data_IF_086057728072
#
_entry.id   IF_086057728072
#
_cell.length_a   1.000
_cell.length_b   1.000
_cell.length_c   1.000
_cell.angle_alpha   90.00
_cell.angle_beta   90.00
_cell.angle_gamma   90.00
#
_symmetry.space_group_name_H-M   'P 1'
#
loop_
_entity.id
_entity.type
_entity.pdbx_description
1 polymer ?
#
# COMPACT_ATOMS: atom_id res chain seq x y z
N UNK A 1 21.85 79.09 -44.67
CA UNK A 1 22.53 78.90 -46.53
C UNK A 1 22.51 77.94 -46.32
N UNK A 2 21.90 77.21 -47.97
CA UNK A 2 22.32 75.65 -48.15
C UNK A 2 21.76 74.40 -47.41
N UNK A 3 20.81 74.34 -47.58
CA UNK A 3 20.05 73.08 -48.69
C UNK A 3 20.31 71.63 -48.86
N UNK A 4 19.28 70.89 -48.36
CA UNK A 4 18.33 70.33 -48.39
C UNK A 4 18.83 69.06 -49.73
N UNK A 5 17.83 68.09 -49.89
CA UNK A 5 17.75 66.47 -50.05
C UNK A 5 17.02 65.61 -48.81
N UNK A 6 15.73 65.14 -49.01
CA UNK A 6 15.50 64.41 -50.02
C UNK A 6 15.45 62.96 -50.13
N UNK A 7 14.23 62.40 -49.59
CA UNK A 7 13.71 60.92 -50.18
C UNK A 7 14.24 59.82 -51.23
N UNK A 8 14.44 58.72 -51.31
CA UNK A 8 13.49 57.44 -51.01
C UNK A 8 13.84 56.14 -50.68
N UNK A 9 12.19 55.66 -50.09
CA UNK A 9 11.89 54.48 -50.10
C UNK A 9 12.67 53.01 -50.60
N UNK A 10 12.90 52.11 -50.04
CA UNK A 10 12.56 50.83 -51.26
C UNK A 10 12.60 49.69 -50.16
N UNK A 11 11.22 48.88 -50.15
CA UNK A 11 10.88 47.60 -49.81
C UNK A 11 12.06 46.91 -50.52
N UNK A 12 11.76 45.58 -49.60
CA UNK A 12 12.39 44.14 -50.37
C UNK A 12 11.95 43.40 -48.86
N UNK A 13 10.88 42.00 -49.44
CA UNK A 13 10.51 41.08 -49.30
C UNK A 13 10.53 40.31 -47.70
N UNK A 14 9.52 40.02 -47.25
CA UNK A 14 9.59 39.20 -46.57
C UNK A 14 9.61 37.78 -47.14
N UNK A 15 10.70 36.69 -46.54
CA UNK A 15 10.63 35.70 -46.27
C UNK A 15 10.07 34.94 -44.98
N UNK A 16 8.78 34.16 -45.41
CA UNK A 16 8.41 32.57 -44.38
C UNK A 16 8.27 31.11 -45.43
N UNK A 17 9.03 30.66 -45.22
CA UNK A 17 9.00 29.40 -46.03
C UNK A 17 9.56 28.42 -44.76
N UNK A 18 8.27 27.66 -44.48
CA UNK A 18 8.28 26.32 -43.49
C UNK A 18 9.50 25.71 -42.51
N UNK A 19 9.28 26.08 -41.52
CA UNK A 19 9.58 25.30 -40.12
C UNK A 19 8.49 24.26 -40.22
N UNK A 20 9.70 22.87 -41.12
CA UNK A 20 8.94 21.41 -41.07
C UNK A 20 8.55 20.80 -39.53
N UNK A 21 7.34 20.93 -39.11
CA UNK A 21 6.69 20.12 -37.85
C UNK A 21 6.44 19.19 -38.56
N UNK A 22 7.67 17.98 -37.69
CA UNK A 22 7.14 16.63 -38.26
C UNK A 22 5.87 16.63 -36.90
N UNK A 23 5.15 16.36 -37.31
CA UNK A 23 3.79 16.06 -36.92
C UNK A 23 4.39 14.10 -36.53
N UNK A 24 4.71 13.20 -35.82
CA UNK A 24 4.61 11.80 -35.56
C UNK A 24 3.36 11.63 -35.38
N UNK A 25 2.55 10.55 -36.02
CA UNK A 25 1.33 9.95 -35.57
C UNK A 25 1.20 9.01 -34.40
N UNK A 26 0.86 9.69 -32.94
CA UNK A 26 0.73 9.38 -31.81
C UNK A 26 0.22 7.66 -32.09
N UNK A 27 1.02 6.74 -31.95
CA UNK A 27 0.23 5.59 -32.09
C UNK A 27 -0.59 5.24 -30.44
N UNK A 28 -1.83 5.20 -31.20
CA UNK A 28 -2.56 4.94 -30.16
C UNK A 28 -2.16 3.41 -29.41
N UNK A 29 -1.00 3.22 -28.73
CA UNK A 29 -0.90 2.46 -27.23
C UNK A 29 -2.14 2.23 -27.67
N UNK A 30 -3.21 0.96 -27.09
CA UNK A 30 -4.04 0.44 -26.58
C UNK A 30 -2.99 -0.03 -25.38
N UNK A 31 -2.56 0.92 -24.59
CA UNK A 31 -2.25 0.54 -22.88
C UNK A 31 -3.07 -0.75 -22.56
N UNK A 32 -2.70 -1.93 -22.79
CA UNK A 32 -3.71 -3.03 -22.25
C UNK A 32 -3.64 -2.47 -20.89
N UNK A 33 -4.84 -2.32 -20.49
CA UNK A 33 -4.99 -2.39 -19.17
C UNK A 33 -4.66 -3.67 -18.96
N UNK A 34 -3.54 -3.75 -17.91
CA UNK A 34 -3.21 -4.87 -17.29
C UNK A 34 -4.35 -5.28 -16.22
N UNK A 35 -4.70 -6.89 -16.39
CA UNK A 35 -5.78 -7.43 -15.40
C UNK A 35 -5.55 -7.26 -14.28
N UNK A 36 -6.55 -6.58 -13.78
CA UNK A 36 -6.76 -6.06 -12.65
C UNK A 36 -5.78 -6.66 -11.49
N UNK A 37 -4.86 -6.18 -11.09
CA UNK A 37 -3.89 -6.66 -9.80
C UNK A 37 -4.67 -7.17 -8.92
N UNK A 38 -5.15 -8.31 -8.67
CA UNK A 38 -4.90 -8.91 -7.19
C UNK A 38 -3.66 -9.06 -6.82
N UNK A 39 -3.63 -8.47 -5.45
CA UNK A 39 -2.92 -8.79 -4.67
C UNK A 39 -2.54 -10.46 -4.00
N UNK A 40 -2.26 -11.74 -5.10
CA UNK A 40 -1.80 -12.73 -4.55
C UNK A 40 -0.68 -12.98 -3.64
N UNK A 41 -0.75 -13.52 -2.58
CA UNK A 41 0.55 -13.63 -1.70
C UNK A 41 0.37 -15.00 -1.76
N UNK A 42 0.14 -16.01 -2.22
CA UNK A 42 0.69 -17.28 -2.29
C UNK A 42 2.33 -17.84 -2.49
N UNK A 43 3.07 -16.71 -2.83
CA UNK A 43 4.53 -16.91 -3.30
C UNK A 43 5.32 -16.11 -2.47
N UNK A 44 4.77 -15.51 -1.29
CA UNK A 44 5.69 -15.28 0.41
C UNK A 44 6.72 -16.82 0.58
N UNK A 45 8.14 -16.52 0.00
CA UNK A 45 8.76 -17.65 1.05
C UNK A 45 9.03 -17.04 2.44
N UNK A 46 8.17 -17.82 3.43
CA UNK A 46 8.75 -17.72 4.44
C UNK A 46 10.72 -18.30 4.75
N UNK A 47 11.21 -17.10 4.50
CA UNK A 47 12.27 -17.28 4.72
C UNK A 47 12.55 -17.07 6.23
N UNK A 48 13.36 -18.67 6.80
CA UNK A 48 14.02 -19.26 7.73
C UNK A 48 13.31 -19.22 8.66
N UNK A 49 13.41 -20.69 9.28
CA UNK A 49 13.46 -21.58 10.64
C UNK A 49 12.86 -20.40 11.97
N UNK A 50 12.29 -19.85 12.05
CA UNK A 50 11.69 -19.13 13.28
C UNK A 50 11.61 -20.36 14.77
N UNK A 51 12.66 -19.93 15.64
CA UNK A 51 12.12 -21.07 16.63
C UNK A 51 10.60 -21.26 17.41
N UNK A 52 9.68 -20.72 16.27
CA UNK A 52 8.13 -20.63 17.03
C UNK A 52 7.92 -22.00 16.52
N UNK A 53 7.36 -22.66 17.32
CA UNK A 53 6.41 -24.39 17.07
C UNK A 53 5.64 -24.06 15.89
N UNK A 54 6.02 -24.69 14.58
CA UNK A 54 5.32 -25.28 13.45
C UNK A 54 4.13 -25.47 14.30
N UNK A 55 2.77 -24.78 14.49
CA UNK A 55 1.66 -25.87 14.28
C UNK A 55 1.44 -26.44 13.54
N UNK A 56 1.31 -27.93 13.48
CA UNK A 56 0.86 -28.52 12.43
C UNK A 56 -1.18 -28.70 12.13
N UNK A 57 -1.40 -27.21 12.01
CA UNK A 57 -2.50 -26.54 11.73
C UNK A 57 -2.79 -26.29 10.29
N UNK A 58 -4.08 -26.45 9.96
CA UNK A 58 -4.20 -25.73 8.87
C UNK A 58 -4.25 -24.15 8.32
N UNK A 59 -3.73 -24.16 7.25
CA UNK A 59 -3.48 -22.23 6.77
C UNK A 59 -4.61 -21.13 7.33
N UNK A 60 -4.42 -19.81 7.52
CA UNK A 60 -5.56 -19.38 7.57
C UNK A 60 -5.73 -18.85 6.14
N UNK A 61 -6.94 -18.73 5.71
CA UNK A 61 -7.27 -18.05 4.62
C UNK A 61 -8.38 -16.52 4.64
N UNK A 62 -7.94 -15.44 3.69
CA UNK A 62 -8.78 -14.45 3.97
C UNK A 62 -8.77 -13.73 2.83
N UNK A 63 -9.87 -13.16 2.62
CA UNK A 63 -10.41 -12.18 1.21
C UNK A 63 -10.62 -10.41 2.26
N UNK A 64 -10.31 -9.83 1.53
CA UNK A 64 -10.91 -8.68 1.56
C UNK A 64 -10.97 -7.22 0.71
N UNK A 65 -11.66 -6.39 0.21
CA UNK A 65 -11.92 -5.56 -0.85
C UNK A 65 -10.37 -4.31 -0.21
N UNK A 66 -9.43 -3.80 -0.93
CA UNK A 66 -8.22 -3.19 -0.23
C UNK A 66 -9.15 -1.84 -0.25
N UNK A 67 -8.89 -0.68 0.57
CA UNK A 67 -9.11 0.51 1.25
C UNK A 67 -9.22 1.42 -0.25
N UNK A 68 -10.48 2.41 -0.26
CA UNK A 68 -10.00 2.87 -1.31
C UNK A 68 -10.87 4.12 -1.70
N UNK A 69 -10.24 5.04 -2.03
CA UNK A 69 -11.12 6.75 -1.75
C UNK A 69 -11.64 7.02 -3.35
N UNK A 70 -13.02 7.18 -3.25
CA UNK A 70 -14.08 7.85 -4.71
C UNK A 70 -14.04 6.70 -5.42
N UNK A 71 -13.15 6.94 -6.84
CA UNK A 71 -13.86 6.43 -7.65
C UNK A 71 -12.28 4.46 -7.74
N UNK A 72 -11.37 5.05 -7.21
CA UNK A 72 -9.95 4.37 -6.95
C UNK A 72 -10.82 2.55 -7.47
N UNK A 73 -10.48 1.61 -7.59
CA UNK A 73 -10.51 0.54 -8.16
C UNK A 73 -8.80 -0.60 -7.51
N UNK A 74 -8.75 -0.69 -6.23
CA UNK A 74 -7.25 -2.06 -6.28
C UNK A 74 -7.98 -3.00 -6.11
N UNK A 75 -8.90 -4.19 -6.37
CA UNK A 75 -9.45 -5.18 -6.08
C UNK A 75 -9.73 -5.64 -4.26
N UNK A 76 -9.25 -7.08 -4.90
CA UNK A 76 -9.43 -8.19 -3.23
C UNK A 76 -8.05 -8.16 -2.95
N UNK A 77 -7.54 -8.13 -1.87
CA UNK A 77 -6.36 -9.06 -1.31
C UNK A 77 -6.81 -10.65 -0.75
N UNK A 78 -6.19 -11.05 -1.25
CA UNK A 78 -6.43 -12.91 -1.06
C UNK A 78 -5.01 -13.34 -0.23
N UNK A 79 -5.19 -13.75 0.59
CA UNK A 79 -3.95 -14.52 1.47
C UNK A 79 -4.01 -15.59 1.97
N UNK A 80 -3.39 -16.45 1.94
CA UNK A 80 -2.75 -17.78 2.40
C UNK A 80 -1.85 -17.65 3.56
N UNK A 81 -1.52 -18.23 4.70
CA UNK A 81 -0.65 -18.09 5.85
C UNK A 81 -0.91 -18.82 6.64
N UNK A 82 0.56 -19.66 7.34
CA UNK A 82 0.31 -20.20 8.79
C UNK A 82 -0.10 -19.35 10.02
N UNK A 83 -0.76 -20.11 10.79
CA UNK A 83 -0.85 -19.65 11.99
C UNK A 83 0.84 -19.77 12.80
N UNK A 84 0.23 -18.45 13.54
CA UNK A 84 1.96 -17.85 14.21
C UNK A 84 1.96 -18.95 15.56
N UNK A 85 0.66 -19.05 16.64
CA UNK A 85 0.58 -19.83 17.26
C UNK A 85 0.45 -21.14 17.68
N UNK A 86 1.13 -21.84 18.05
CA UNK A 86 0.99 -23.18 18.61
C UNK A 86 -0.03 -23.82 19.11
N UNK A 87 -0.51 -22.95 19.90
CA UNK A 87 -1.84 -23.48 20.70
C UNK A 87 -2.77 -23.02 19.67
N UNK A 88 -4.24 -23.35 19.82
CA UNK A 88 -5.53 -22.80 19.20
C UNK A 88 -5.77 -21.38 18.71
N UNK A 89 -6.49 -20.93 17.53
CA UNK A 89 -5.83 -19.70 17.65
C UNK A 89 -7.37 -19.12 16.01
N UNK A 90 -7.61 -18.13 16.16
CA UNK A 90 -8.98 -17.95 14.76
C UNK A 90 -7.85 -16.54 14.40
N UNK A 91 -8.33 -16.37 13.24
CA UNK A 91 -8.05 -15.30 12.27
C UNK A 91 -9.11 -14.60 12.31
N UNK A 92 -8.78 -13.29 12.42
CA UNK A 92 -10.25 -11.64 12.76
C UNK A 92 -9.24 -10.86 12.25
N UNK A 93 -10.49 -10.59 11.06
CA UNK A 93 -10.24 -9.58 9.97
C UNK A 93 -10.67 -8.11 10.72
N UNK A 94 -10.39 -7.19 11.04
CA UNK A 94 -10.87 -6.02 11.65
C UNK A 94 -10.89 -5.02 10.70
N UNK A 95 -11.99 -3.86 10.09
CA UNK A 95 -11.59 -2.42 9.38
C UNK A 95 -12.19 -1.66 10.52
N UNK A 96 -11.38 -0.52 10.05
CA UNK A 96 -11.41 1.02 10.61
C UNK A 96 -11.62 2.20 9.58
N UNK A 97 -12.73 3.03 10.04
CA UNK A 97 -12.30 4.39 9.26
C UNK A 97 -11.62 5.00 9.71
N UNK A 98 -11.22 5.92 9.07
CA UNK A 98 -9.75 7.08 9.04
C UNK A 98 -10.81 8.22 9.88
N UNK A 99 -10.00 8.83 11.08
CA UNK A 99 -8.81 8.40 11.46
C UNK A 99 -9.20 7.19 12.67
N UNK A 100 -8.16 6.66 13.09
CA UNK A 100 -8.54 5.17 13.66
C UNK A 100 -7.37 5.27 14.93
N UNK A 101 -8.21 4.50 16.36
CA UNK A 101 -6.77 4.26 17.29
C UNK A 101 -6.77 2.67 17.83
N UNK A 102 -5.49 2.62 17.30
CA UNK A 102 -5.10 1.08 17.50
C UNK A 102 -4.62 0.73 19.47
N UNK A 103 -5.27 0.23 19.78
CA UNK A 103 -4.12 0.18 21.18
C UNK A 103 -3.26 -1.13 21.34
N UNK A 104 -1.86 -0.88 20.78
CA UNK A 104 -0.92 -2.13 20.21
C UNK A 104 0.27 -1.55 21.46
N UNK A 105 0.92 -2.74 21.23
CA UNK A 105 2.20 -2.81 22.22
C UNK A 105 3.49 -3.59 21.38
N UNK A 106 4.51 -3.47 21.05
CA UNK A 106 5.53 -4.47 20.77
C UNK A 106 5.69 -5.55 21.89
N UNK A 107 5.51 -6.67 21.77
CA UNK A 107 6.12 -7.52 22.68
C UNK A 107 6.97 -8.67 22.41
N UNK A 108 8.14 -8.35 22.53
CA UNK A 108 8.99 -9.34 21.70
C UNK A 108 8.99 -9.16 20.14
N UNK A 109 8.80 -10.61 19.59
CA UNK A 109 8.98 -10.45 18.18
C UNK A 109 7.77 -10.25 17.17
N UNK A 110 6.36 -9.61 18.23
CA UNK A 110 5.36 -9.75 18.02
C UNK A 110 4.51 -8.26 18.46
N UNK A 111 3.35 -8.00 17.44
CA UNK A 111 3.11 -6.69 18.25
C UNK A 111 1.50 -7.16 18.40
N UNK A 112 1.22 -7.09 19.66
CA UNK A 112 -0.49 -7.36 20.99
C UNK A 112 -1.10 -6.31 21.00
N UNK A 113 -2.51 -6.58 20.69
CA UNK A 113 -3.49 -5.82 21.08
C UNK A 113 -3.80 -5.45 22.70
N UNK A 114 -3.47 -4.52 23.08
CA UNK A 114 -3.65 -4.46 24.64
C UNK A 114 -4.60 -3.94 25.51
N UNK A 115 -5.82 -3.57 24.45
CA UNK A 115 -7.62 -3.06 25.20
C UNK A 115 -8.22 -3.84 23.37
N UNK A 116 -9.56 -4.00 24.57
CA UNK A 116 -10.78 -4.39 23.19
C UNK A 116 -10.74 -3.26 22.82
N UNK A 117 -11.16 -3.26 21.51
CA UNK A 117 -11.50 -2.02 20.46
C UNK A 117 -13.27 -2.32 19.84
N UNK A 118 -13.42 -1.02 19.25
CA UNK A 118 -15.02 -0.93 18.63
C UNK A 118 -15.32 -2.04 17.64
N UNK A 119 -14.47 -2.43 17.06
CA UNK A 119 -14.38 -2.96 15.82
C UNK A 119 -14.15 -4.61 16.32
N UNK A 120 -14.00 -4.91 17.25
CA UNK A 120 -13.89 -6.28 17.64
C UNK A 120 -12.72 -7.12 17.90
N UNK A 121 -11.64 -6.47 17.34
CA UNK A 121 -10.20 -6.83 18.55
C UNK A 121 -10.29 -7.16 19.94
N UNK A 122 -9.61 -7.98 20.19
CA UNK A 122 -9.75 -8.03 21.82
C UNK A 122 -7.82 -7.97 22.38
N UNK A 123 -8.05 -7.67 23.91
CA UNK A 123 -6.48 -7.81 24.34
C UNK A 123 -6.04 -8.71 24.15
N UNK A 124 -4.97 -9.01 23.84
CA UNK A 124 -4.41 -10.13 23.69
C UNK A 124 -4.05 -10.73 22.09
N UNK A 125 -5.32 -10.28 21.29
CA UNK A 125 -4.86 -10.32 19.88
C UNK A 125 -3.81 -10.09 19.24
N UNK A 126 -3.13 -10.73 18.24
CA UNK A 126 -1.95 -10.11 17.51
C UNK A 126 -2.10 -10.32 16.35
N UNK A 127 -1.20 -8.84 16.19
CA UNK A 127 -1.34 -7.67 14.74
C UNK A 127 -0.33 -8.82 13.95
N UNK A 128 -1.49 -9.28 12.80
CA UNK A 128 -0.17 -10.20 11.93
C UNK A 128 0.19 -8.90 10.31
N UNK A 129 -0.90 -8.67 10.27
CA UNK A 129 -0.84 -7.80 8.76
C UNK A 129 -1.71 -6.53 9.24
N UNK A 130 -1.19 -5.43 8.11
CA UNK A 130 -1.99 -4.26 8.20
C UNK A 130 -2.02 -3.77 6.57
N UNK A 131 -3.07 -3.02 6.40
CA UNK A 131 -2.67 -2.55 4.92
C UNK A 131 -1.77 -1.68 4.89
N UNK A 132 -1.05 -0.83 4.08
CA UNK A 132 -0.42 0.10 3.70
C UNK A 132 -0.36 0.11 2.42
N UNK A 133 -0.25 1.75 2.37
CA UNK A 133 0.09 2.68 1.30
C UNK A 133 1.76 2.57 0.96
N UNK A 134 2.79 2.41 -0.35
CA UNK A 134 3.54 2.88 -0.32
C UNK A 134 3.82 3.55 -1.50
N UNK A 135 3.44 4.98 -1.64
CA UNK A 135 3.59 6.00 -2.60
C UNK A 135 2.34 5.83 -3.16
N UNK A 136 1.73 4.96 -4.41
CA UNK A 136 0.69 5.19 -4.48
C UNK A 136 -0.23 3.71 -4.99
N UNK A 137 0.67 2.38 -4.26
CA UNK A 137 0.22 1.28 -5.07
C UNK A 137 -0.25 0.98 -2.94
N UNK A 138 -1.27 0.01 -2.87
CA UNK A 138 -1.71 -0.97 -1.78
C UNK A 138 -0.57 -2.01 -1.39
N UNK A 139 -0.09 -1.95 -0.43
CA UNK A 139 0.49 -3.38 0.11
C UNK A 139 -0.29 -3.81 1.35
N UNK A 140 0.20 -5.14 1.45
CA UNK A 140 -0.10 -5.82 2.68
C UNK A 140 1.24 -5.55 3.50
N UNK A 141 1.07 -4.89 4.66
CA UNK A 141 2.50 -4.82 5.28
C UNK A 141 2.65 -6.42 6.73
N UNK A 142 3.26 -7.51 5.91
CA UNK A 142 3.66 -8.75 7.11
C UNK A 142 4.46 -8.04 8.32
N UNK A 143 3.47 -7.74 9.32
CA UNK A 143 4.18 -7.50 11.09
C UNK A 143 4.72 -7.92 11.25
N UNK A 144 4.43 -9.65 11.29
CA UNK A 144 5.02 -10.69 12.13
C UNK A 144 6.87 -10.32 11.63
N UNK A 145 6.96 -9.92 10.33
CA UNK A 145 8.40 -10.53 9.09
C UNK A 145 9.23 -9.16 9.73
N UNK A 146 8.78 -7.77 9.94
CA UNK A 146 9.13 -6.95 10.42
C UNK A 146 9.78 -7.06 11.59
N UNK A 147 8.45 -7.28 12.49
CA UNK A 147 9.07 -7.62 14.15
C UNK A 147 10.39 -8.70 14.36
N UNK A 148 10.08 -9.51 13.80
CA UNK A 148 11.11 -10.78 13.54
C UNK A 148 12.74 -10.46 13.28
N UNK A 149 13.27 -9.30 12.55
CA UNK A 149 14.36 -8.85 12.24
C UNK A 149 14.61 -8.32 13.88
N UNK A 150 14.10 -8.13 15.26
CA UNK A 150 14.32 -7.55 16.17
C UNK A 150 15.40 -6.39 16.11
N UNK A 151 15.20 -5.54 15.05
CA UNK A 151 15.60 -4.06 14.96
C UNK A 151 15.05 -3.07 16.01
N UNK A 152 16.05 -1.78 16.27
CA UNK A 152 15.88 -1.11 17.05
C UNK A 152 14.52 -0.73 16.73
N UNK A 153 14.45 -0.51 15.28
CA UNK A 153 13.19 0.34 14.74
C UNK A 153 12.12 -0.33 14.01
N UNK A 154 12.10 -1.52 14.39
CA UNK A 154 10.74 -2.76 13.72
C UNK A 154 9.54 -2.06 14.22
N UNK A 155 9.58 -1.78 15.33
CA UNK A 155 8.20 -1.05 15.38
C UNK A 155 7.93 0.33 15.23
N UNK A 156 8.85 0.82 14.82
CA UNK A 156 8.76 2.17 13.93
C UNK A 156 8.06 1.96 12.36
N UNK A 157 8.90 1.03 12.15
CA UNK A 157 8.29 0.83 10.76
C UNK A 157 7.00 0.46 10.89
N UNK A 158 6.33 -0.56 11.59
CA UNK A 158 5.53 -0.95 11.97
C UNK A 158 4.07 0.09 12.01
N UNK A 159 4.33 1.08 13.07
CA UNK A 159 3.74 2.14 13.30
C UNK A 159 3.59 2.85 11.65
N UNK A 160 4.57 3.17 11.36
CA UNK A 160 5.05 3.97 9.92
C UNK A 160 3.78 3.13 8.74
N UNK A 161 3.80 1.54 8.80
CA UNK A 161 2.67 1.64 8.12
C UNK A 161 1.76 1.66 8.21
N UNK A 162 1.04 1.71 9.70
CA UNK A 162 -0.28 2.16 10.15
C UNK A 162 -0.49 3.30 9.74
N UNK A 163 0.12 4.14 9.67
CA UNK A 163 0.31 6.02 9.67
C UNK A 163 0.37 6.13 8.05
N UNK A 164 0.66 5.42 7.20
CA UNK A 164 0.41 5.53 5.66
C UNK A 164 -1.05 5.50 5.39
N UNK A 165 -2.54 5.15 5.96
CA UNK A 165 -3.59 5.26 6.14
C UNK A 165 -3.56 6.38 6.63
N UNK A 166 -3.52 7.40 5.75
CA UNK A 166 -3.53 8.41 6.16
C UNK A 166 -4.92 9.53 5.56
N UNK A 167 -5.77 8.70 5.07
CA UNK A 167 -7.01 9.09 4.15
C UNK A 167 -6.58 9.70 2.97
N UNK A 168 -5.11 9.40 2.22
CA UNK A 168 -5.00 9.89 1.36
C UNK A 168 -5.29 8.97 0.08
N UNK A 169 -5.26 7.88 -0.27
CA UNK A 169 -5.11 6.98 -0.80
C UNK A 169 -7.35 5.61 -0.84
N UNK A 170 -7.03 5.98 0.77
CA UNK A 170 -8.29 5.40 1.44
C UNK A 170 -9.08 5.88 2.13
N UNK A 171 -10.51 5.45 2.82
CA UNK A 171 -11.21 5.87 3.64
C UNK A 171 -10.92 4.90 4.82
N UNK A 172 -10.59 3.79 5.07
CA UNK A 172 -10.82 2.80 5.80
C UNK A 172 -9.40 2.64 5.92
N UNK A 173 -9.14 1.64 6.98
CA UNK A 173 -8.15 1.12 6.97
C UNK A 173 -8.36 -0.82 7.43
N UNK A 174 -7.78 -1.97 6.85
CA UNK A 174 -7.81 -3.76 7.01
C UNK A 174 -6.61 -4.15 8.08
N UNK A 175 -6.75 -4.60 9.21
CA UNK A 175 -6.18 -5.50 10.47
C UNK A 175 -6.34 -6.57 10.17
N UNK A 176 -5.38 -7.41 10.06
CA UNK A 176 -4.98 -8.81 10.08
C UNK A 176 -4.86 -9.32 11.55
N UNK A 177 -5.65 -9.75 12.60
CA UNK A 177 -5.52 -10.41 13.45
C UNK A 177 -5.38 -12.18 14.05
N UNK A 178 -4.44 -12.45 14.73
CA UNK A 178 -4.39 -13.72 15.55
C UNK A 178 -4.92 -13.81 16.63
N UNK A 179 -6.13 -14.39 17.01
CA UNK A 179 -6.57 -14.69 18.46
C UNK A 179 -6.63 -15.78 19.21
N UNK A 180 -5.94 -15.96 20.01
CA UNK A 180 -6.06 -17.08 20.40
C UNK A 180 -7.09 -17.98 21.11
N UNK A 181 -7.25 -19.35 20.82
CA UNK A 181 -8.39 -19.69 21.68
C UNK A 181 -8.13 -20.38 22.94
N UNK A 182 -8.63 -20.37 24.19
CA UNK A 182 -8.28 -21.73 25.02
C UNK A 182 -9.49 -22.45 24.73
#
# INVERSE_FOLDING_TARGET
GNRASLAPTMFALMVPMATALLIQPLSTQKMGRSPLASLRMDDIPQSRSSNVVEANREDFVCEFEIPKKGIAEYGTAQMKFKPLLATNSELVVVRYDLPFGLAAEPRGRVVVITKDGPNGEKAGDILRFCTQWVDRDPILCDVCKIMERQLQNSFDQVVAALVSNDGTYGEDIVLVLERPIE
#
